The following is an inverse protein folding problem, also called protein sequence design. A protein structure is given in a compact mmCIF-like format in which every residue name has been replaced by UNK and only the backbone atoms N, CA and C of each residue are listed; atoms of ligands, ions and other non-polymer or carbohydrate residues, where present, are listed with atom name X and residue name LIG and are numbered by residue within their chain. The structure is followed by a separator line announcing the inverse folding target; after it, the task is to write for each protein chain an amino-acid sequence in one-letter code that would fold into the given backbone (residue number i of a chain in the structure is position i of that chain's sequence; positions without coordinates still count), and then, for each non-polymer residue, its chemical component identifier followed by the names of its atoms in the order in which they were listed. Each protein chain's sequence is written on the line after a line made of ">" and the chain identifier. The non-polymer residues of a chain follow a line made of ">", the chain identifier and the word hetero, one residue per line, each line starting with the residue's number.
data_IF_396700414749
#
_entry.id   IF_396700414749
#
_cell.length_a   1.000
_cell.length_b   1.000
_cell.length_c   1.000
_cell.angle_alpha   90.00
_cell.angle_beta   90.00
_cell.angle_gamma   90.00
#
_symmetry.space_group_name_H-M   'P 1'
#
loop_
_entity.id
_entity.type
_entity.pdbx_description
1 polymer ?
#
# COMPACT_ATOMS: atom_id res chain seq x y z
N UNK A 1 1.03 -10.28 -13.13
CA UNK A 1 1.79 -10.62 -14.43
C UNK A 1 0.94 -9.03 -15.45
N UNK A 2 1.88 -9.00 -16.37
CA UNK A 2 1.08 -7.88 -16.93
C UNK A 2 0.73 -8.06 -18.16
N UNK A 3 0.19 -7.19 -18.97
CA UNK A 3 -0.79 -7.30 -19.58
C UNK A 3 -0.43 -8.02 -20.90
N UNK A 4 0.81 -7.65 -21.01
CA UNK A 4 1.67 -8.12 -22.51
C UNK A 4 1.88 -9.14 -22.59
N UNK A 5 2.14 -10.63 -21.71
CA UNK A 5 2.33 -11.76 -22.34
C UNK A 5 1.05 -12.42 -23.14
N UNK A 6 -0.37 -12.08 -22.71
CA UNK A 6 -1.52 -12.34 -23.39
C UNK A 6 -1.58 -11.79 -24.42
N UNK A 7 -1.03 -10.90 -24.88
CA UNK A 7 -1.17 -10.04 -26.12
C UNK A 7 0.24 -10.48 -26.94
N UNK A 8 1.12 -10.87 -26.69
CA UNK A 8 2.26 -10.95 -27.33
C UNK A 8 2.02 -12.91 -28.02
N UNK A 9 1.22 -13.45 -27.00
CA UNK A 9 1.02 -15.22 -27.23
C UNK A 9 -0.20 -14.89 -28.28
N UNK A 10 -1.01 -13.64 -28.31
CA UNK A 10 -2.32 -13.40 -29.46
C UNK A 10 -1.71 -13.14 -30.59
N UNK A 11 -1.06 -12.27 -30.29
CA UNK A 11 -0.26 -11.63 -31.54
C UNK A 11 0.74 -12.75 -32.47
N UNK A 12 1.31 -14.11 -31.91
CA UNK A 12 2.23 -14.72 -31.99
C UNK A 12 1.65 -16.26 -32.95
N UNK A 13 0.19 -16.08 -33.03
CA UNK A 13 -1.06 -16.99 -33.89
C UNK A 13 -0.70 -18.09 -32.79
N UNK A 14 0.11 -18.53 -31.44
CA UNK A 14 -0.18 -19.56 -30.97
C UNK A 14 -2.13 -19.93 -30.23
N UNK A 15 -2.38 -21.44 -30.39
CA UNK A 15 -2.95 -21.64 -29.94
C UNK A 15 -3.20 -21.78 -28.05
N UNK A 16 -3.40 -20.85 -27.34
CA UNK A 16 -3.23 -21.21 -25.95
C UNK A 16 -4.79 -20.36 -25.19
N UNK A 17 -4.93 -21.01 -23.87
CA UNK A 17 -5.89 -20.66 -23.18
C UNK A 17 -5.38 -20.04 -22.05
N UNK A 18 -5.79 -19.07 -21.04
CA UNK A 18 -5.70 -18.02 -19.96
C UNK A 18 -6.20 -19.23 -18.32
N UNK A 19 -5.26 -19.59 -17.85
CA UNK A 19 -5.95 -20.37 -16.84
C UNK A 19 -5.30 -19.13 -15.67
N UNK A 20 -6.51 -18.67 -14.93
CA UNK A 20 -6.24 -17.96 -13.49
C UNK A 20 -6.22 -19.09 -12.37
N UNK A 21 -4.74 -19.09 -11.70
CA UNK A 21 -4.53 -20.32 -11.20
C UNK A 21 -4.94 -19.76 -9.24
N UNK A 22 -4.34 -18.17 -8.60
CA UNK A 22 -4.80 -17.38 -8.26
C UNK A 22 -5.26 -16.48 -8.00
N UNK A 23 -6.01 -15.36 -7.03
CA UNK A 23 -6.36 -14.43 -6.99
C UNK A 23 -6.10 -13.97 -5.61
N UNK A 24 -5.17 -12.60 -5.86
CA UNK A 24 -5.31 -12.04 -4.93
C UNK A 24 -6.09 -10.99 -4.37
N UNK A 25 -6.21 -10.89 -3.29
CA UNK A 25 -7.70 -10.43 -2.42
C UNK A 25 -7.57 -9.84 -1.71
N UNK A 26 -7.93 -8.75 -0.89
CA UNK A 26 -7.81 -7.59 -0.08
C UNK A 26 -8.51 -8.40 1.29
N UNK A 27 -7.22 -8.51 2.34
CA UNK A 27 -8.01 -9.21 3.40
C UNK A 27 -8.99 -8.41 3.72
N UNK A 28 -9.78 -9.41 4.66
CA UNK A 28 -11.36 -9.16 5.54
C UNK A 28 -10.80 -8.41 6.70
N UNK A 29 -10.86 -7.03 7.09
CA UNK A 29 -10.62 -5.97 8.04
C UNK A 29 -11.37 -5.79 8.82
N UNK A 30 -12.97 -6.64 9.16
CA UNK A 30 -13.92 -6.41 9.76
C UNK A 30 -13.59 -6.20 11.73
N UNK A 31 -13.08 -6.71 12.08
CA UNK A 31 -12.23 -7.15 13.48
C UNK A 31 -11.66 -6.23 14.07
N UNK A 32 -10.61 -5.49 12.95
CA UNK A 32 -9.61 -4.25 13.19
C UNK A 32 -10.38 -2.83 13.93
N UNK A 33 -10.38 -2.44 14.33
CA UNK A 33 -10.59 -1.03 14.76
C UNK A 33 -9.67 -0.01 14.92
N UNK A 34 -9.89 0.86 14.22
CA UNK A 34 -8.68 1.73 13.68
C UNK A 34 -8.52 2.82 14.53
N UNK A 35 -9.55 2.84 15.19
CA UNK A 35 -9.82 3.80 16.41
C UNK A 35 -8.82 3.89 17.57
N UNK A 36 -8.15 2.53 17.88
CA UNK A 36 -7.38 1.91 18.50
C UNK A 36 -5.64 2.23 18.00
N UNK A 37 -5.51 2.54 17.52
CA UNK A 37 -4.33 2.70 16.53
C UNK A 37 -3.73 4.39 16.26
N UNK A 38 -2.85 4.71 16.64
CA UNK A 38 -2.32 6.52 16.02
C UNK A 38 -1.97 6.43 14.90
N UNK A 39 -1.36 5.33 14.64
CA UNK A 39 -0.67 5.45 13.32
C UNK A 39 -0.90 3.82 12.54
N UNK A 40 -0.72 4.09 10.71
CA UNK A 40 -1.21 2.94 9.92
C UNK A 40 0.10 3.21 8.90
N UNK A 41 0.92 2.13 8.94
CA UNK A 41 1.84 1.58 7.93
C UNK A 41 1.98 0.43 6.61
N UNK A 42 1.85 0.92 5.41
CA UNK A 42 1.83 -0.07 4.37
C UNK A 42 3.46 -0.25 3.52
N UNK A 43 3.06 -1.01 3.31
CA UNK A 43 4.08 -1.65 2.24
C UNK A 43 4.11 -1.39 0.91
N UNK A 44 2.71 -1.57 -0.09
CA UNK A 44 2.40 -1.80 -0.95
C UNK A 44 1.42 -0.72 -1.41
N UNK A 45 1.40 0.09 -2.74
CA UNK A 45 0.10 0.70 -2.83
C UNK A 45 -1.16 -0.65 -3.16
N UNK A 46 -1.30 -1.40 -3.01
CA UNK A 46 -2.24 -2.16 -2.87
C UNK A 46 -3.04 -2.21 -1.55
N UNK A 47 -2.08 -1.86 -0.25
CA UNK A 47 -2.19 -1.55 1.01
C UNK A 47 -3.18 -0.34 1.35
N UNK A 48 -2.82 0.36 0.24
CA UNK A 48 -3.33 1.46 0.15
C UNK A 48 -5.15 1.35 -0.33
N UNK A 49 -4.74 0.88 -1.42
CA UNK A 49 -6.21 0.21 -1.75
C UNK A 49 -7.11 -0.83 -0.98
N UNK A 50 -6.42 -1.65 -0.12
CA UNK A 50 -7.39 -2.59 1.05
C UNK A 50 -7.55 -1.71 1.89
N UNK A 51 -7.27 -0.51 2.67
CA UNK A 51 -7.81 0.85 3.17
C UNK A 51 -9.19 1.32 2.74
N UNK A 52 -9.17 1.53 1.67
CA UNK A 52 -10.59 1.81 1.45
C UNK A 52 -11.20 1.13 1.21
N UNK A 53 -11.01 -0.06 0.57
CA UNK A 53 -12.04 -1.13 0.31
C UNK A 53 -13.00 -2.08 2.07
N UNK A 54 -11.75 -1.77 2.76
CA UNK A 54 -12.14 -2.17 4.32
C UNK A 54 -12.99 -1.42 5.08
N UNK A 55 -12.58 -0.13 4.49
CA UNK A 55 -12.70 0.83 5.78
C UNK A 55 -13.67 2.34 4.74
N UNK A 56 -14.50 1.44 4.46
CA UNK A 56 -15.28 3.07 3.63
C UNK A 56 -15.87 4.17 4.34
N UNK A 57 -14.89 4.99 3.42
CA UNK A 57 -15.29 6.68 3.37
C UNK A 57 -14.22 7.19 4.90
N UNK A 58 -12.84 6.11 4.58
CA UNK A 58 -11.84 6.62 5.22
C UNK A 58 -11.61 7.99 5.70
N UNK A 59 -11.22 8.56 6.79
CA UNK A 59 -10.82 9.98 6.66
C UNK A 59 -8.91 9.80 7.97
N UNK A 60 -8.43 10.08 7.29
CA UNK A 60 -6.97 10.54 7.70
C UNK A 60 -6.86 11.05 9.54
N UNK A 61 -7.86 12.51 9.42
CA UNK A 61 -7.54 13.36 10.76
C UNK A 61 -6.39 13.26 11.54
N UNK A 62 -6.02 12.72 12.58
CA UNK A 62 -5.10 13.34 13.50
C UNK A 62 -4.02 11.61 13.16
N UNK A 63 -4.13 10.55 12.20
CA UNK A 63 -3.71 9.31 12.18
C UNK A 63 -2.34 9.56 10.86
N UNK A 64 -1.61 8.97 11.83
CA UNK A 64 0.13 9.13 11.01
C UNK A 64 -0.12 8.04 9.88
N UNK A 65 0.37 8.25 8.90
CA UNK A 65 0.70 7.35 7.97
C UNK A 65 2.20 6.94 7.69
N UNK A 66 2.25 5.97 7.45
CA UNK A 66 3.47 5.52 7.34
C UNK A 66 3.85 4.83 5.89
N UNK A 67 4.48 5.23 5.09
CA UNK A 67 5.25 4.20 3.75
C UNK A 67 5.87 3.92 3.06
N UNK A 68 6.07 2.39 2.98
CA UNK A 68 7.48 2.03 2.34
C UNK A 68 7.82 2.32 0.54
N UNK A 69 8.41 2.42 0.38
CA UNK A 69 8.90 2.81 -1.28
C UNK A 69 8.10 3.87 -1.92
N UNK A 70 8.80 4.04 -2.96
CA UNK A 70 8.32 5.23 -3.93
C UNK A 70 6.62 5.02 -4.66
N UNK A 71 6.95 3.81 -5.21
CA UNK A 71 5.29 3.36 -5.25
C UNK A 71 3.87 3.18 -4.40
N UNK A 72 4.45 3.09 -2.89
CA UNK A 72 3.29 3.30 -2.38
C UNK A 72 2.74 5.12 -1.89
N UNK A 73 4.24 5.71 -1.57
CA UNK A 73 4.04 7.23 -1.23
C UNK A 73 3.21 7.49 -2.42
N UNK A 74 3.65 7.30 -3.63
CA UNK A 74 2.44 7.72 -4.83
C UNK A 74 1.27 7.64 -4.59
N UNK A 75 1.04 6.46 -4.29
CA UNK A 75 -0.14 5.57 -4.57
C UNK A 75 -1.23 6.37 -2.87
N UNK A 76 -0.52 6.81 -1.87
CA UNK A 76 -1.17 6.99 -1.09
C UNK A 76 -1.76 8.94 -0.78
N UNK A 77 -0.73 9.33 -1.95
CA UNK A 77 -0.95 10.99 -1.99
C UNK A 77 -2.07 10.74 -3.26
N UNK A 78 -2.15 10.31 -4.04
CA UNK A 78 -2.84 10.02 -5.51
C UNK A 78 -4.23 9.90 -4.59
N UNK A 79 -4.60 9.06 -3.11
CA UNK A 79 -5.76 8.71 -2.90
C UNK A 79 -5.92 9.50 -1.69
N UNK A 80 -5.43 11.05 -1.87
CA UNK A 80 -5.58 11.92 -0.62
C UNK A 80 -4.97 12.03 0.58
N UNK A 81 -4.60 10.93 0.97
CA UNK A 81 -3.64 10.64 2.42
C UNK A 81 -2.54 11.55 2.57
N UNK A 82 -2.15 12.04 3.31
CA UNK A 82 -0.73 13.08 3.82
C UNK A 82 -0.10 11.77 4.24
N UNK A 83 1.32 11.45 3.73
CA UNK A 83 2.28 10.75 4.35
C UNK A 83 3.56 12.00 5.32
N UNK A 84 3.00 10.89 6.63
CA UNK A 84 3.78 11.58 7.71
C UNK A 84 5.32 11.14 7.58
N UNK A 85 5.45 9.73 7.36
CA UNK A 85 6.34 8.77 7.48
C UNK A 85 6.48 8.34 6.61
N UNK A 86 7.86 8.52 5.94
CA UNK A 86 8.56 7.56 4.51
C UNK A 86 10.11 7.36 4.81
N UNK A 87 10.04 5.62 4.55
CA UNK A 87 10.85 5.15 4.41
C UNK A 87 11.03 3.94 2.76
N UNK A 88 12.27 3.20 2.42
CA UNK A 88 13.27 3.96 2.98
C UNK A 88 13.99 4.96 2.46
N UNK A 89 14.85 5.81 2.80
CA UNK A 89 15.25 7.05 2.87
C UNK A 89 16.95 6.55 2.81
N UNK A 90 17.87 7.66 2.55
CA UNK A 90 19.12 7.63 3.18
C UNK A 90 19.55 7.26 4.45
N UNK A 91 18.70 8.18 4.84
CA UNK A 91 19.11 8.35 6.66
C UNK A 91 18.45 7.25 7.15
N UNK A 92 17.14 6.83 6.71
CA UNK A 92 16.17 5.82 7.41
C UNK A 92 16.03 4.41 6.50
N UNK A 93 16.62 3.60 6.42
CA UNK A 93 16.56 2.62 5.25
C UNK A 93 15.48 1.63 5.77
N UNK A 94 15.57 1.10 7.01
CA UNK A 94 14.37 0.36 7.22
C UNK A 94 12.54 1.63 8.29
N UNK A 95 11.67 1.14 7.81
CA UNK A 95 10.61 1.59 8.30
C UNK A 95 10.37 2.21 9.77
N UNK A 96 11.08 0.76 11.23
CA UNK A 96 11.35 1.01 12.28
C UNK A 96 12.24 1.82 12.75
N UNK A 97 13.38 2.70 11.90
CA UNK A 97 14.08 3.65 12.26
C UNK A 97 13.41 4.87 11.35
N UNK A 98 12.55 4.99 10.58
CA UNK A 98 11.95 5.84 10.15
C UNK A 98 10.85 6.47 11.40
N UNK A 99 10.51 5.10 11.60
CA UNK A 99 9.08 5.15 12.99
C UNK A 99 10.05 6.34 14.17
N UNK A 100 10.91 5.10 14.85
CA UNK A 100 11.39 5.73 15.75
C UNK A 100 12.32 7.03 15.58
N UNK A 101 12.65 7.79 14.53
CA UNK A 101 13.31 9.19 14.29
C UNK A 101 11.70 10.01 14.46
N UNK A 102 10.73 10.03 13.99
CA UNK A 102 9.94 10.47 13.71
C UNK A 102 9.16 10.86 15.49
N UNK A 103 9.23 9.89 15.77
CA UNK A 103 8.65 9.98 17.46
C UNK A 103 10.06 10.84 18.10
N UNK A 104 11.05 10.16 18.05
CA UNK A 104 12.37 11.44 18.71
C UNK A 104 12.05 12.83 18.35
N UNK A 105 11.64 13.40 16.96
CA UNK A 105 11.39 14.20 16.66
C UNK A 105 10.40 15.11 17.25
N UNK A 106 9.42 14.40 17.57
CA UNK A 106 7.74 14.88 17.77
C UNK A 106 7.95 15.40 19.41
N UNK A 107 8.83 15.93 19.81
CA UNK A 107 8.85 16.47 21.07
C UNK A 107 8.32 18.26 20.48
#
# INVERSE_FOLDING_TARGET
>A
MGDDIPKVLDSSGIDWTKAVMYKTVSSDLSDVKLKDYDMLVFFSPQGIKSLFKNFEGFKQGEKKIGVFGEGTRLAAEEAGLRVDVMAPTKETPSMAMAIEKYIANSK
#
